data_IF_575393829715
#
_entry.id   IF_575393829715
#
_cell.length_a   1.000
_cell.length_b   1.000
_cell.length_c   1.000
_cell.angle_alpha   90.00
_cell.angle_beta   90.00
_cell.angle_gamma   90.00
#
_symmetry.space_group_name_H-M   'P 1'
#
loop_
_entity.id
_entity.type
_entity.pdbx_description
1 polymer ?
#
# COMPACT_ATOMS: atom_id res chain seq x y z
N UNK A 1 -7.69 43.21 -30.41
CA UNK A 1 -6.38 42.98 -29.70
C UNK A 1 -6.64 42.78 -28.62
N UNK A 2 -5.92 42.21 -27.79
CA UNK A 2 -5.33 41.50 -26.62
C UNK A 2 -6.69 42.28 -25.48
N UNK A 3 -6.39 41.52 -24.29
CA UNK A 3 -5.84 41.21 -23.61
C UNK A 3 -5.80 39.62 -22.22
N UNK A 4 -4.74 38.90 -22.55
CA UNK A 4 -4.36 38.14 -21.70
C UNK A 4 -4.19 38.85 -20.39
N UNK A 5 -5.13 38.35 -19.20
CA UNK A 5 -4.83 39.10 -17.85
C UNK A 5 -4.24 37.49 -17.35
N UNK A 6 -2.72 37.41 -17.21
CA UNK A 6 -2.02 36.70 -16.16
C UNK A 6 -1.91 37.22 -15.14
N UNK A 7 -3.00 37.09 -14.04
CA UNK A 7 -3.35 37.12 -12.36
C UNK A 7 -2.57 35.97 -11.54
N UNK A 8 -1.27 36.35 -11.09
CA UNK A 8 -1.02 35.39 -10.41
C UNK A 8 -1.51 34.80 -9.21
N UNK A 9 -2.15 34.14 -8.82
CA UNK A 9 -2.67 33.56 -7.41
C UNK A 9 -2.88 31.93 -7.41
N UNK A 10 -1.80 31.41 -7.07
CA UNK A 10 -2.55 30.01 -7.51
C UNK A 10 -3.17 29.48 -6.14
N UNK A 11 -4.16 29.91 -5.95
CA UNK A 11 -5.54 29.29 -5.48
C UNK A 11 -6.25 29.11 -6.13
N UNK A 12 -6.36 27.67 -6.02
CA UNK A 12 -7.59 26.40 -6.75
C UNK A 12 -8.45 26.44 -5.68
N UNK A 13 -9.70 27.54 -6.26
CA UNK A 13 -10.97 27.83 -6.01
C UNK A 13 -11.42 26.03 -6.05
N UNK A 14 -11.68 25.10 -4.91
CA UNK A 14 -12.21 24.23 -5.00
C UNK A 14 -13.87 24.30 -4.51
N UNK A 15 -14.37 24.75 -5.94
CA UNK A 15 -16.22 24.95 -5.80
C UNK A 15 -16.60 23.43 -5.98
N UNK A 16 -17.78 23.16 -4.99
CA UNK A 16 -18.44 22.40 -5.37
C UNK A 16 -18.18 21.05 -4.69
N UNK A 17 -18.45 20.55 -3.26
CA UNK A 17 -18.22 19.19 -2.61
C UNK A 17 -19.60 18.58 -2.95
N UNK A 18 -20.66 18.25 -3.96
CA UNK A 18 -21.46 17.52 -3.66
C UNK A 18 -21.03 16.40 -2.82
N UNK A 19 -21.84 15.89 -2.31
CA UNK A 19 -21.46 14.62 -1.19
C UNK A 19 -21.25 13.82 -1.74
N UNK A 20 -19.57 13.42 -1.55
CA UNK A 20 -19.17 12.35 -2.30
C UNK A 20 -19.26 10.68 -1.12
N UNK A 21 -19.07 9.69 -2.45
CA UNK A 21 -18.82 8.77 -1.83
C UNK A 21 -18.21 8.75 -0.65
N UNK A 22 -18.73 8.28 0.45
CA UNK A 22 -17.61 7.60 1.21
C UNK A 22 -16.66 6.14 0.76
N UNK A 23 -15.14 6.81 1.05
CA UNK A 23 -14.10 5.84 0.00
C UNK A 23 -13.61 4.90 1.02
N UNK A 24 -13.73 3.44 0.80
CA UNK A 24 -13.04 2.38 1.10
C UNK A 24 -11.88 2.23 0.87
N UNK A 25 -10.51 2.76 1.39
CA UNK A 25 -8.91 2.35 0.95
C UNK A 25 -8.68 1.40 1.42
N UNK A 26 -7.93 0.45 0.55
CA UNK A 26 -7.04 -0.43 1.23
C UNK A 26 -5.42 -0.18 0.73
N UNK A 27 -4.71 -0.39 1.66
CA UNK A 27 -3.30 -0.38 1.64
C UNK A 27 -2.59 -1.58 1.94
N UNK A 28 -1.77 -2.26 0.97
CA UNK A 28 -1.06 -3.21 1.16
C UNK A 28 0.02 -2.48 1.42
N UNK A 29 0.53 -2.87 2.94
CA UNK A 29 1.63 -3.11 3.18
C UNK A 29 2.94 -4.08 4.10
N UNK A 30 4.18 -4.10 3.45
CA UNK A 30 4.77 -5.13 3.52
C UNK A 30 6.04 -4.55 4.63
N UNK A 31 6.40 -5.25 5.74
CA UNK A 31 7.43 -5.27 6.42
C UNK A 31 9.35 -5.88 5.91
N UNK A 32 10.20 -5.23 5.87
CA UNK A 32 11.25 -5.62 5.09
C UNK A 32 12.75 -5.00 5.76
N UNK A 33 13.48 -5.90 5.74
CA UNK A 33 14.62 -5.33 6.00
C UNK A 33 15.58 -4.17 5.64
N UNK A 34 16.08 -3.08 6.54
CA UNK A 34 16.26 -1.54 6.31
C UNK A 34 17.74 -1.74 5.57
N UNK A 35 17.42 -1.92 4.06
CA UNK A 35 18.38 -2.57 3.12
C UNK A 35 19.50 -1.51 3.40
N UNK A 36 19.65 -0.28 3.82
CA UNK A 36 20.27 0.62 3.72
C UNK A 36 21.40 0.67 4.87
N UNK A 37 21.14 -0.21 5.96
CA UNK A 37 21.93 -1.15 6.97
C UNK A 37 22.78 -2.38 6.68
N UNK A 38 22.12 -2.80 5.89
CA UNK A 38 23.10 -4.11 4.96
C UNK A 38 24.36 -4.10 4.88
N UNK A 39 25.74 -4.67 5.83
CA UNK A 39 26.78 -4.72 5.48
C UNK A 39 27.27 -6.16 4.98
N UNK A 40 28.19 -5.55 4.25
CA UNK A 40 29.18 -7.25 3.59
C UNK A 40 30.26 -7.47 4.56
N UNK A 41 30.36 -8.50 4.75
CA UNK A 41 31.46 -9.02 5.48
C UNK A 41 32.57 -8.92 4.71
N UNK A 42 33.69 -7.94 4.71
CA UNK A 42 34.75 -8.07 4.37
C UNK A 42 35.63 -9.27 3.89
N UNK A 43 35.89 -9.80 4.91
CA UNK A 43 36.46 -11.04 4.40
C UNK A 43 35.95 -12.31 4.30
N UNK A 44 34.50 -12.55 4.70
CA UNK A 44 33.94 -13.45 4.20
C UNK A 44 32.91 -13.59 2.48
N UNK A 45 33.08 -11.95 2.02
CA UNK A 45 32.37 -11.52 1.29
C UNK A 45 30.36 -12.05 0.78
N UNK A 46 30.15 -11.96 2.49
CA UNK A 46 28.70 -12.57 3.04
C UNK A 46 28.21 -11.32 3.65
N UNK A 47 26.83 -10.71 3.32
CA UNK A 47 25.91 -10.26 3.82
C UNK A 47 25.90 -10.43 5.13
N UNK A 48 25.89 -9.58 6.30
CA UNK A 48 25.99 -9.34 7.87
C UNK A 48 24.76 -8.60 8.00
N UNK A 49 23.61 -10.07 8.24
CA UNK A 49 22.33 -9.80 8.59
C UNK A 49 21.47 -9.71 9.93
N UNK A 50 22.93 -9.83 11.15
CA UNK A 50 22.09 -10.11 12.13
C UNK A 50 22.22 -8.34 12.31
N UNK A 51 20.81 -7.82 12.81
CA UNK A 51 20.96 -6.48 13.86
C UNK A 51 19.70 -5.63 12.93
N UNK A 52 19.98 -6.04 11.16
CA UNK A 52 19.25 -5.40 10.47
C UNK A 52 17.73 -5.00 10.81
N UNK A 53 17.42 -3.52 11.49
CA UNK A 53 16.26 -3.12 12.21
C UNK A 53 15.22 -3.74 10.68
N UNK A 54 14.11 -3.95 10.98
CA UNK A 54 12.72 -4.08 10.30
C UNK A 54 11.79 -2.95 9.87
N UNK A 55 11.84 -2.40 9.25
CA UNK A 55 11.25 -0.98 8.53
C UNK A 55 10.13 -1.54 7.76
N UNK A 56 8.83 -0.38 8.02
CA UNK A 56 8.00 -0.31 6.33
C UNK A 56 8.60 -0.45 5.05
N UNK A 57 8.38 -0.86 3.95
CA UNK A 57 8.95 -0.35 3.17
C UNK A 57 8.35 0.93 2.40
N UNK A 58 9.31 1.34 1.97
CA UNK A 58 9.25 3.27 1.91
C UNK A 58 8.55 3.08 0.57
N UNK A 59 8.23 2.41 -0.07
CA UNK A 59 7.33 2.74 -1.44
C UNK A 59 5.98 2.16 -0.30
N UNK A 60 5.87 1.72 0.34
CA UNK A 60 4.61 1.49 1.16
C UNK A 60 3.83 2.37 1.85
N UNK A 61 4.92 3.64 2.64
CA UNK A 61 4.92 4.54 3.06
C UNK A 61 4.37 5.36 2.25
N UNK A 62 4.82 5.45 0.77
CA UNK A 62 4.33 6.52 0.22
C UNK A 62 2.72 5.96 -0.27
N UNK A 63 2.19 4.97 -0.49
CA UNK A 63 0.88 4.29 -0.03
C UNK A 63 0.23 4.92 0.69
N UNK A 64 0.74 4.59 1.41
CA UNK A 64 -0.10 4.74 3.02
C UNK A 64 -0.45 6.77 3.16
N UNK A 65 1.15 7.21 2.92
CA UNK A 65 0.92 9.08 2.86
C UNK A 65 -0.85 9.24 1.82
N UNK A 66 -0.20 8.58 0.90
CA UNK A 66 -1.50 9.19 -0.36
C UNK A 66 -2.87 8.69 0.03
N UNK A 67 -3.20 7.55 1.07
CA UNK A 67 -4.36 6.67 1.14
C UNK A 67 -4.92 8.10 2.26
N UNK A 68 -3.72 8.41 3.39
CA UNK A 68 -4.32 9.64 4.32
C UNK A 68 -4.52 10.96 3.68
N UNK A 69 -3.90 11.61 2.84
CA UNK A 69 -3.53 12.99 1.95
C UNK A 69 -5.67 12.72 1.58
N UNK A 70 -5.72 11.47 1.21
CA UNK A 70 -7.10 11.21 -0.08
C UNK A 70 -8.22 11.66 1.03
N UNK A 71 -8.15 10.73 2.49
CA UNK A 71 -8.89 10.93 3.34
C UNK A 71 -9.32 12.35 3.96
N UNK A 72 -8.37 12.90 4.32
CA UNK A 72 -8.19 13.91 4.61
C UNK A 72 -8.86 15.42 3.90
N UNK A 73 -8.83 14.55 2.52
CA UNK A 73 -9.52 15.62 1.69
C UNK A 73 -11.20 15.55 1.28
N UNK A 74 -11.63 14.16 1.20
CA UNK A 74 -12.84 13.88 1.05
C UNK A 74 -13.25 12.85 2.42
N UNK A 75 -12.78 12.73 3.51
CA UNK A 75 -13.08 11.58 4.04
C UNK A 75 -12.96 10.10 3.53
N UNK A 76 -13.62 9.14 4.22
CA UNK A 76 -13.22 7.56 4.08
C UNK A 76 -12.57 6.72 5.21
N UNK A 77 -12.59 5.50 4.87
CA UNK A 77 -11.89 4.79 5.83
C UNK A 77 -10.69 4.17 5.07
N UNK A 78 -9.67 4.18 6.01
CA UNK A 78 -8.78 3.43 5.18
C UNK A 78 -8.36 2.12 6.39
N UNK A 79 -8.38 0.49 5.05
CA UNK A 79 -7.86 -0.13 5.95
C UNK A 79 -6.60 -0.84 5.51
N UNK A 80 -5.64 -1.57 6.82
CA UNK A 80 -4.22 -1.65 6.02
C UNK A 80 -3.75 -3.66 6.53
N UNK A 81 -3.11 -4.08 5.35
CA UNK A 81 -3.38 -5.23 5.30
C UNK A 81 -2.20 -5.43 4.95
N UNK A 82 -1.29 -6.74 6.19
CA UNK A 82 -0.04 -7.16 5.49
C UNK A 82 -0.21 -8.64 6.02
N UNK A 83 0.90 -9.55 4.77
CA UNK A 83 1.19 -10.86 5.31
C UNK A 83 2.42 -10.99 5.55
N UNK A 84 2.71 -11.83 6.54
CA UNK A 84 3.56 -11.91 7.00
C UNK A 84 3.47 -12.86 8.55
N UNK A 85 4.80 -12.98 9.72
CA UNK A 85 4.87 -13.19 10.75
C UNK A 85 4.16 -12.37 11.74
N UNK A 86 3.90 -12.88 13.25
CA UNK A 86 3.04 -12.15 14.24
C UNK A 86 3.88 -11.05 14.69
N UNK A 87 4.96 -10.71 14.50
CA UNK A 87 6.15 -9.32 15.13
C UNK A 87 5.61 -8.26 13.76
N UNK A 88 5.02 -8.60 12.51
CA UNK A 88 4.51 -7.70 12.01
C UNK A 88 3.35 -6.96 12.36
N UNK A 89 2.68 -7.30 13.53
CA UNK A 89 1.53 -6.49 14.08
C UNK A 89 2.03 -5.44 14.73
N UNK A 90 3.06 -4.99 15.06
CA UNK A 90 3.34 -3.81 15.66
C UNK A 90 3.69 -2.44 14.46
N UNK A 91 3.83 -3.06 13.47
CA UNK A 91 3.87 -2.10 12.26
C UNK A 91 2.60 -1.84 12.01
N UNK A 92 1.68 -2.84 11.83
CA UNK A 92 0.18 -1.94 11.40
C UNK A 92 -0.46 -1.53 12.44
N UNK A 93 -0.20 -1.50 13.78
CA UNK A 93 -0.40 -0.74 14.74
C UNK A 93 0.35 0.42 14.98
N UNK A 94 1.58 0.61 14.58
CA UNK A 94 2.17 2.24 14.00
C UNK A 94 0.84 2.78 12.82
N UNK A 95 0.30 2.00 11.90
CA UNK A 95 -0.38 2.55 10.51
C UNK A 95 -1.77 2.95 11.09
N UNK A 96 -2.60 2.35 12.47
CA UNK A 96 -3.53 3.48 12.97
C UNK A 96 -3.24 4.51 13.78
N UNK A 97 -1.91 4.49 14.56
CA UNK A 97 -1.85 6.06 15.44
C UNK A 97 -1.29 6.95 14.43
N UNK A 98 -1.15 6.39 12.83
CA UNK A 98 -0.91 7.10 11.72
C UNK A 98 -2.26 7.80 10.89
N UNK A 99 -3.18 7.28 11.55
CA UNK A 99 -4.88 7.46 11.13
C UNK A 99 -5.25 6.44 10.17
N UNK A 100 -4.80 5.00 10.00
CA UNK A 100 -5.88 4.13 9.80
C UNK A 100 -6.95 3.47 10.44
N UNK A 101 -8.22 3.30 9.80
CA UNK A 101 -9.43 2.76 10.93
C UNK A 101 -9.15 1.50 10.92
N UNK A 102 -8.73 0.78 10.38
CA UNK A 102 -8.59 -1.06 10.31
C UNK A 102 -7.35 -1.54 9.78
N UNK A 103 -6.98 -2.82 10.31
CA UNK A 103 -5.97 -3.08 9.92
C UNK A 103 -6.09 -4.79 9.74
N UNK A 104 -5.56 -5.49 9.07
CA UNK A 104 -5.50 -7.12 9.09
C UNK A 104 -3.89 -7.29 9.14
N UNK A 105 -3.87 -8.71 9.97
CA UNK A 105 -2.77 -9.28 9.98
C UNK A 105 -2.91 -10.38 8.85
N UNK A 106 -2.36 -10.93 7.79
CA UNK A 106 -2.44 -12.22 7.20
C UNK A 106 -1.53 -13.15 7.36
N UNK A 107 -1.78 -14.06 8.70
CA UNK A 107 -0.59 -15.16 8.80
C UNK A 107 -0.77 -16.38 9.04
N UNK A 108 -0.32 -17.66 8.85
CA UNK A 108 -0.21 -18.97 8.96
C UNK A 108 0.84 -19.55 8.38
N UNK A 109 1.33 -20.48 8.86
CA UNK A 109 2.70 -21.00 8.81
C UNK A 109 2.23 -21.47 7.12
N UNK A 110 1.54 -21.92 6.43
CA UNK A 110 1.03 -21.60 5.20
C UNK A 110 1.20 -21.17 3.85
N UNK A 111 1.49 -19.50 4.86
CA UNK A 111 2.25 -18.61 3.56
C UNK A 111 3.53 -18.58 3.49
N UNK A 112 4.28 -19.63 4.53
CA UNK A 112 5.25 -19.24 4.39
C UNK A 112 6.46 -19.55 3.19
N UNK A 113 7.28 -18.40 3.02
CA UNK A 113 8.06 -19.00 1.34
C UNK A 113 7.42 -18.50 0.12
N UNK A 114 6.47 -17.79 0.40
CA UNK A 114 5.15 -17.60 -0.61
C UNK A 114 6.43 -16.32 -1.49
N UNK A 115 6.71 -16.61 -3.20
CA UNK A 115 6.82 -15.85 -4.13
C UNK A 115 5.46 -14.64 -4.31
N UNK A 116 5.79 -14.51 -5.45
CA UNK A 116 4.58 -13.28 -6.10
C UNK A 116 3.61 -13.86 -6.26
N UNK A 117 3.44 -14.64 -6.72
CA UNK A 117 1.83 -15.46 -7.50
C UNK A 117 1.17 -15.86 -5.87
N UNK A 118 2.48 -16.58 -5.15
CA UNK A 118 1.33 -16.96 -3.97
C UNK A 118 1.35 -16.32 -3.06
N UNK A 119 2.33 -14.78 -2.76
CA UNK A 119 1.70 -13.39 -2.20
C UNK A 119 0.68 -12.57 -2.85
N UNK A 120 0.28 -12.27 -3.86
CA UNK A 120 -0.50 -12.01 -4.64
C UNK A 120 -2.24 -12.56 -4.32
N UNK A 121 -2.09 -14.41 -4.15
CA UNK A 121 -3.12 -15.21 -4.16
C UNK A 121 -3.41 -14.69 -2.77
N UNK A 122 -2.85 -14.99 -1.59
CA UNK A 122 -3.27 -14.47 -0.31
C UNK A 122 -3.47 -13.57 -0.05
N UNK A 123 -3.05 -12.28 -0.33
CA UNK A 123 -3.51 -11.09 -0.04
C UNK A 123 -4.48 -10.47 -1.19
N UNK A 124 -4.98 -11.24 -2.38
CA UNK A 124 -6.44 -11.19 -3.26
C UNK A 124 -7.30 -11.38 -2.04
N UNK A 125 -7.00 -13.09 -1.21
CA UNK A 125 -8.51 -13.49 -0.48
C UNK A 125 -8.57 -12.33 0.77
N UNK A 126 -7.25 -12.02 1.25
CA UNK A 126 -7.51 -11.05 2.84
C UNK A 126 -8.20 -9.84 2.61
N UNK A 127 -7.89 -9.27 0.52
CA UNK A 127 -8.67 -7.94 0.51
C UNK A 127 -10.40 -8.12 0.34
N UNK A 128 -10.61 -9.21 -0.34
CA UNK A 128 -11.86 -8.97 -0.63
C UNK A 128 -12.58 -10.07 0.92
N UNK A 129 -11.96 -10.59 2.07
CA UNK A 129 -12.52 -10.79 3.12
C UNK A 129 -12.67 -9.95 3.16
N UNK A 130 -11.94 -8.46 3.51
CA UNK A 130 -12.43 -6.95 4.52
C UNK A 130 -12.89 -6.12 3.79
N UNK A 131 -13.15 -6.32 2.56
CA UNK A 131 -13.43 -4.90 1.93
C UNK A 131 -14.88 -5.01 1.84
N UNK A 132 -15.82 -4.69 1.04
CA UNK A 132 -15.18 -4.56 -0.66
C UNK A 132 -14.46 -3.04 -0.31
N UNK A 133 -13.53 -2.75 -1.80
CA UNK A 133 -12.80 -1.27 -1.47
C UNK A 133 -12.87 -0.76 -2.98
N UNK A 134 -12.96 0.81 -2.94
CA UNK A 134 -12.56 1.73 -3.89
C UNK A 134 -11.39 1.48 -4.80
N UNK A 135 -10.37 1.72 -3.72
CA UNK A 135 -9.23 1.88 -4.22
C UNK A 135 -8.38 0.99 -3.53
N UNK A 136 -7.44 0.58 -4.16
CA UNK A 136 -6.56 -0.50 -3.23
C UNK A 136 -4.83 0.02 -4.03
N UNK A 137 -4.09 0.25 -2.44
CA UNK A 137 -3.22 1.01 -2.72
C UNK A 137 -1.99 -0.14 -2.47
N UNK A 138 -0.58 -0.08 -3.06
CA UNK A 138 0.44 -0.55 -3.31
C UNK A 138 1.64 0.12 -3.45
N UNK A 139 2.69 0.02 -2.54
CA UNK A 139 3.89 0.50 -3.10
C UNK A 139 4.09 0.17 -4.42
N UNK A 140 5.03 0.69 -5.04
CA UNK A 140 5.32 0.24 -6.51
C UNK A 140 6.21 -0.82 -7.00
N UNK A 141 7.23 -1.22 -5.55
CA UNK A 141 7.89 -2.63 -4.80
C UNK A 141 8.81 -2.64 -3.84
N UNK A 142 8.68 -3.82 -3.05
CA UNK A 142 9.36 -3.88 -2.42
C UNK A 142 10.82 -3.80 -2.39
N UNK A 143 11.91 -3.18 -1.11
CA UNK A 143 12.89 -3.24 -1.53
C UNK A 143 13.65 -4.68 -1.34
N UNK A 144 13.18 -5.70 -0.60
CA UNK A 144 13.78 -6.36 -0.53
C UNK A 144 13.74 -7.63 -1.44
N UNK A 145 12.75 -7.79 -2.42
CA UNK A 145 12.87 -8.61 -3.44
C UNK A 145 12.51 -7.74 -4.36
N UNK A 146 12.50 -6.43 -4.95
CA UNK A 146 12.65 -5.94 -5.96
C UNK A 146 11.55 -5.66 -7.27
N UNK A 147 10.25 -6.82 -7.12
CA UNK A 147 9.94 -7.47 -8.32
C UNK A 147 8.73 -6.81 -9.10
N UNK A 148 8.67 -5.39 -8.08
CA UNK A 148 6.73 -4.75 -8.80
C UNK A 148 6.02 -5.45 -8.94
N UNK A 149 5.64 -7.17 -9.00
CA UNK A 149 4.80 -7.65 -9.61
C UNK A 149 3.40 -8.30 -8.49
N UNK A 150 3.46 -8.19 -7.22
CA UNK A 150 2.82 -8.39 -6.42
C UNK A 150 1.34 -7.75 -6.61
N UNK A 151 1.33 -6.12 -6.78
CA UNK A 151 0.35 -5.20 -6.67
C UNK A 151 -0.19 -5.61 -8.57
N UNK A 152 0.42 -5.36 -9.45
CA UNK A 152 -0.57 -5.89 -10.35
C UNK A 152 -1.02 -7.26 -10.94
N UNK A 153 -0.67 -8.33 -9.92
CA UNK A 153 -1.07 -9.77 -9.67
C UNK A 153 -2.32 -9.59 -9.27
N UNK A 154 -2.36 -8.77 -7.67
CA UNK A 154 -3.43 -8.36 -7.04
C UNK A 154 -4.45 -8.29 -7.85
N UNK A 155 -4.23 -7.30 -9.05
CA UNK A 155 -5.14 -6.36 -9.69
C UNK A 155 -5.78 -7.32 -10.74
N UNK A 156 -5.02 -8.23 -10.96
CA UNK A 156 -5.55 -9.34 -11.86
C UNK A 156 -6.24 -10.18 -11.30
N UNK A 157 -5.98 -10.46 -9.74
CA UNK A 157 -6.89 -11.59 -9.41
C UNK A 157 -8.02 -10.97 -8.97
N UNK A 158 -8.47 -9.82 -8.60
CA UNK A 158 -9.39 -9.43 -8.21
C UNK A 158 -10.49 -8.96 -9.02
N UNK A 159 -9.59 -9.06 -11.15
CA UNK A 159 -10.04 -8.40 -11.90
C UNK A 159 -10.34 -6.60 -11.73
N UNK A 160 -10.04 -6.02 -11.19
CA UNK A 160 -9.76 -4.62 -11.08
C UNK A 160 -8.87 -3.86 -12.17
N UNK A 161 -8.93 -2.80 -12.43
CA UNK A 161 -8.01 -2.05 -13.66
C UNK A 161 -6.73 -1.80 -12.75
N UNK A 162 -6.18 -1.39 -13.51
CA UNK A 162 -4.41 -1.35 -12.29
C UNK A 162 -4.02 0.13 -13.22
N UNK A 163 -3.54 1.03 -12.34
CA UNK A 163 -2.56 1.95 -12.97
C UNK A 163 -1.49 2.01 -11.76
N UNK A 164 -0.22 1.36 -12.66
CA UNK A 164 1.24 1.56 -11.75
C UNK A 164 1.90 2.93 -12.31
N UNK A 165 3.45 2.82 -11.05
CA UNK A 165 3.93 3.79 -11.20
C UNK A 165 3.72 5.74 -10.60
N UNK A 166 2.40 5.61 -9.83
CA UNK A 166 2.00 6.83 -9.55
C UNK A 166 2.79 7.84 -8.55
N UNK A 167 3.09 9.22 -8.89
CA UNK A 167 3.38 10.12 -8.24
C UNK A 167 2.95 10.98 -7.44
N UNK A 168 1.64 11.17 -8.08
CA UNK A 168 0.87 12.00 -7.32
C UNK A 168 -0.75 12.13 -7.74
N UNK A 169 -1.66 12.64 -6.96
CA UNK A 169 -2.83 13.07 -7.82
C UNK A 169 -4.01 14.38 -7.49
N UNK A 170 -4.34 14.71 -8.56
CA UNK A 170 -4.76 15.86 -8.63
C UNK A 170 -6.26 16.27 -8.20
N UNK A 171 -7.09 15.00 -9.02
CA UNK A 171 -8.40 15.43 -8.71
C UNK A 171 -9.36 14.22 -8.23
N UNK A 172 -10.61 14.29 -7.14
CA UNK A 172 -10.47 12.75 -7.44
C UNK A 172 -12.37 13.09 -7.40
N UNK A 173 -12.98 12.11 -7.73
CA UNK A 173 -14.48 12.50 -7.85
C UNK A 173 -15.24 10.77 -7.34
N UNK A 174 -16.75 11.25 -8.19
CA UNK A 174 -17.44 9.56 -7.62
C UNK A 174 -17.09 9.33 -8.41
N UNK A 175 -16.24 8.81 -9.31
CA UNK A 175 -15.88 7.68 -10.56
C UNK A 175 -14.43 7.67 -10.77
N UNK A 176 -14.14 8.25 -9.97
CA UNK A 176 -12.19 7.69 -10.02
C UNK A 176 -11.02 9.05 -9.72
N UNK A 177 -10.06 8.78 -9.45
CA UNK A 177 -8.80 9.36 -9.13
C UNK A 177 -7.73 9.99 -10.33
N UNK A 178 -7.78 11.03 -10.59
CA UNK A 178 -6.80 12.13 -11.21
C UNK A 178 -5.51 11.81 -10.97
N UNK A 179 -4.49 11.04 -11.93
CA UNK A 179 -3.28 11.04 -11.40
C UNK A 179 -2.28 10.67 -11.85
N UNK A 180 -1.15 11.41 -11.68
CA UNK A 180 0.34 11.32 -12.70
C UNK A 180 0.79 9.87 -12.34
N UNK A 181 1.02 9.31 -13.62
CA UNK A 181 1.72 8.30 -13.89
C UNK A 181 3.51 8.52 -14.41
N UNK A 182 4.27 8.39 -14.00
CA UNK A 182 5.98 8.12 -14.79
C UNK A 182 5.83 6.50 -15.28
N UNK A 183 6.34 7.07 -16.45
CA UNK A 183 7.32 6.38 -17.71
C UNK A 183 8.58 6.54 -17.57
N UNK A 184 9.49 6.12 -18.26
CA UNK A 184 10.58 5.77 -18.81
C UNK A 184 10.62 7.33 -19.45
N UNK A 185 9.49 7.67 -20.70
CA UNK A 185 9.34 8.82 -21.62
C UNK A 185 8.46 9.82 -20.87
N UNK A 186 7.82 10.17 -20.17
CA UNK A 186 7.33 10.70 -19.99
C UNK A 186 6.43 10.66 -18.53
N UNK A 187 5.58 11.95 -18.44
CA UNK A 187 4.50 12.15 -16.90
C UNK A 187 3.34 12.21 -17.95
N UNK A 188 2.22 10.98 -17.32
CA UNK A 188 0.98 11.16 -18.34
C UNK A 188 0.15 10.96 -16.60
N UNK A 189 -1.22 12.15 -17.76
CA UNK A 189 -2.55 12.27 -16.63
C UNK A 189 -3.35 11.40 -17.22
N UNK A 190 -3.61 10.57 -16.19
CA UNK A 190 -4.64 8.95 -16.52
C UNK A 190 -5.40 8.97 -15.03
N UNK A 191 -6.62 9.04 -15.35
CA UNK A 191 -7.64 8.49 -14.86
C UNK A 191 -7.96 7.24 -14.20
N UNK A 192 -7.68 6.97 -13.41
CA UNK A 192 -8.15 5.67 -12.36
C UNK A 192 -9.77 5.34 -11.65
N UNK A 193 -10.58 4.70 -12.43
CA UNK A 193 -11.75 4.55 -12.48
C UNK A 193 -11.92 3.64 -11.10
N UNK A 194 -12.89 3.89 -9.87
CA UNK A 194 -13.20 3.05 -9.22
C UNK A 194 -14.27 1.92 -9.80
N UNK A 195 -13.55 0.78 -9.19
CA UNK A 195 -13.01 0.45 -8.41
C UNK A 195 -11.59 -0.15 -8.71
N UNK A 196 -10.10 0.37 -8.33
CA UNK A 196 -9.44 0.16 -8.92
C UNK A 196 -8.27 -0.04 -8.01
N UNK A 197 -6.82 -0.58 -8.79
CA UNK A 197 -5.58 -1.01 -8.00
C UNK A 197 -4.82 0.08 -8.63
N UNK A 198 -3.82 1.11 -7.65
CA UNK A 198 -2.79 1.83 -8.00
C UNK A 198 -1.68 0.98 -6.93
N UNK A 199 -0.39 1.37 -8.14
CA UNK A 199 1.04 1.22 -7.30
C UNK A 199 1.67 2.19 -7.30
N UNK A 200 2.10 3.21 -5.93
CA UNK A 200 2.46 4.05 -5.84
C UNK A 200 4.10 4.42 -6.31
N UNK A 201 4.97 4.90 -6.79
CA UNK A 201 5.98 5.38 -6.98
C UNK A 201 6.74 6.22 -5.73
N UNK A 202 6.03 7.21 -5.95
CA UNK A 202 6.07 8.24 -4.84
C UNK A 202 5.22 9.37 -4.41
N UNK A 203 5.01 9.25 -3.02
CA UNK A 203 3.94 10.65 -2.54
C UNK A 203 4.71 11.77 -2.64
N UNK A 204 3.59 12.77 -3.19
CA UNK A 204 3.91 14.18 -3.01
C UNK A 204 4.13 14.49 -1.59
N UNK A 205 3.50 14.25 -0.34
CA UNK A 205 4.59 14.32 0.78
C UNK A 205 5.10 12.95 1.41
N UNK A 206 6.49 12.90 2.55
CA UNK A 206 6.89 12.03 3.19
C UNK A 206 5.62 11.60 4.16
N UNK A 207 5.44 10.19 4.11
CA UNK A 207 4.61 9.99 5.86
C UNK A 207 4.70 10.74 7.19
N UNK A 208 3.81 11.07 7.39
CA UNK A 208 3.15 12.15 8.43
C UNK A 208 3.87 11.45 9.55
N UNK A 209 3.87 11.99 10.84
CA UNK A 209 3.96 11.37 12.09
C UNK A 209 2.91 11.53 13.08
N UNK A 210 2.89 10.43 13.46
CA UNK A 210 1.43 10.39 14.51
C UNK A 210 1.55 11.48 15.82
N UNK A 211 0.60 11.61 16.04
CA UNK A 211 0.21 12.20 17.55
C UNK A 211 0.76 11.73 18.45
N UNK A 212 1.30 12.14 19.52
CA UNK A 212 1.61 11.38 20.54
C UNK A 212 0.17 10.26 21.34
N UNK A 213 -0.37 11.15 21.34
CA UNK A 213 -1.81 10.48 21.88
C UNK A 213 -2.42 9.57 21.12
N UNK A 214 -2.12 9.06 19.58
CA UNK A 214 -2.65 8.41 18.87
C UNK A 214 -1.62 7.25 18.85
N UNK A 215 -0.56 7.66 18.98
CA UNK A 215 0.43 6.82 18.89
C UNK A 215 0.12 5.83 20.63
N UNK A 216 -0.20 6.32 21.72
CA UNK A 216 -0.33 6.18 23.02
C UNK A 216 -1.75 4.90 22.81
N UNK A 217 -2.43 5.51 22.36
CA UNK A 217 -3.98 5.15 22.10
C UNK A 217 -3.86 3.26 20.91
N UNK A 218 -3.10 3.58 20.18
CA UNK A 218 -2.76 2.26 19.48
C UNK A 218 -1.94 1.32 20.06
N UNK A 219 -1.46 1.86 20.97
CA UNK A 219 -1.00 0.14 21.88
C UNK A 219 -2.25 -0.45 22.58
N UNK A 220 -3.24 0.01 22.66
CA UNK A 220 -4.80 -0.86 23.13
C UNK A 220 -5.66 -1.91 21.70
N UNK A 221 -4.76 -1.65 20.55
CA UNK A 221 -5.58 -1.86 19.71
C UNK A 221 -5.15 -3.31 19.37
N UNK A 222 -6.78 -4.33 19.56
CA UNK A 222 -6.40 -5.14 18.95
C UNK A 222 -6.28 -6.04 17.18
N UNK A 223 -5.12 -6.19 16.90
CA UNK A 223 -4.66 -6.15 15.50
C UNK A 223 -5.22 -7.76 15.14
N UNK A 224 -6.28 -7.65 13.83
CA UNK A 224 -7.25 -8.75 13.95
C UNK A 224 -6.21 -10.06 12.71
N UNK A 225 -6.20 -11.18 12.97
CA UNK A 225 -5.03 -12.34 12.45
C UNK A 225 -6.01 -13.16 11.56
N UNK A 226 -6.01 -13.38 10.36
CA UNK A 226 -6.52 -13.78 9.61
C UNK A 226 -5.76 -14.75 9.01
N UNK A 227 -5.94 -16.47 9.07
CA UNK A 227 -4.85 -17.56 8.84
C UNK A 227 -5.49 -18.13 7.49
N UNK A 228 -4.32 -19.06 7.26
CA UNK A 228 -5.51 -19.97 6.18
C UNK A 228 -7.17 -20.48 5.97
N UNK A 229 -6.93 -20.74 7.55
CA UNK A 229 -8.15 -21.22 7.32
C UNK A 229 -9.69 -20.52 7.73
N UNK A 230 -9.38 -19.44 7.73
CA UNK A 230 -10.54 -18.03 7.84
C UNK A 230 -10.40 -17.36 6.54
N UNK A 231 -9.18 -17.15 5.77
CA UNK A 231 -9.55 -16.92 4.39
C UNK A 231 -10.10 -18.26 3.59
N UNK A 232 -10.60 -19.26 4.40
CA UNK A 232 -10.61 -20.72 3.39
C UNK A 232 -9.66 -20.90 2.02
N UNK A 233 -8.60 -20.50 2.48
CA UNK A 233 -7.38 -20.42 0.95
C UNK A 233 -7.19 -22.19 0.89
N UNK A 234 -6.87 -21.98 -0.43
CA UNK A 234 -6.17 -23.51 -0.89
C UNK A 234 -4.49 -23.46 -0.85
N UNK A 235 -4.23 -24.81 0.48
CA UNK A 235 -3.10 -24.63 0.44
C UNK A 235 -2.17 -24.78 -0.82
N UNK A 236 -2.28 -25.39 -1.65
CA UNK A 236 -1.70 -25.56 -2.73
C UNK A 236 -1.07 -24.42 -3.56
N UNK A 237 -1.89 -23.24 -3.02
CA UNK A 237 -1.67 -21.56 -3.58
C UNK A 237 -0.73 -20.73 -2.72
N UNK A 238 -0.71 -21.25 -1.66
CA UNK A 238 -0.08 -20.66 -0.92
C UNK A 238 1.51 -21.13 -0.17
N UNK A 239 2.37 -20.33 0.16
CA UNK A 239 3.48 -20.41 0.21
C UNK A 239 4.15 -21.17 -0.48
N UNK A 240 5.22 -21.52 0.26
CA UNK A 240 6.25 -22.59 -0.73
C UNK A 240 5.47 -23.53 -1.56
N UNK A 241 4.48 -24.25 -1.41
CA UNK A 241 3.66 -25.28 -2.22
C UNK A 241 3.35 -23.99 -3.24
N UNK A 242 2.68 -23.38 -3.41
CA UNK A 242 2.00 -22.46 -3.96
C UNK A 242 3.18 -21.71 -5.17
N UNK A 243 3.91 -20.99 -4.56
CA UNK A 243 5.28 -20.77 -5.53
C UNK A 243 5.22 -21.59 -6.85
N UNK A 244 5.54 -21.03 -7.89
CA UNK A 244 6.17 -21.56 -9.02
C UNK A 244 7.76 -21.16 -8.91
N UNK A 245 8.03 -19.93 -8.28
CA UNK A 245 9.23 -19.62 -8.50
C UNK A 245 10.12 -20.41 -7.13
N UNK A 246 11.60 -20.76 -7.30
CA UNK A 246 12.42 -21.00 -6.29
C UNK A 246 13.88 -20.12 -5.91
N UNK A 247 14.15 -19.42 -5.21
CA UNK A 247 15.53 -18.52 -4.89
C UNK A 247 16.59 -20.02 -4.08
#
# INVERSE_FOLDING_TARGET
>A
MQNLQITGDTGIQLSGFNKMKNLKICVCIKQVPDTQKVKIDPVKGTMIRKGVPRIMNPYDESALEMALEIKDMVGGEITTISMGIPSVANMLRYTIALGADRTFLLTSPEFAGADTLATSYTLSLGIAETGPYDLILFGKQAIDGDTAQVGPEVASALNMPLVTYISNFFEIDNDGLKVERFTDYSREIVKAKFPSVITVLKAKSRLRMPKLSQLIQSFDVEIPFLNAKRLKADINRCGLKGSPTRV
#
